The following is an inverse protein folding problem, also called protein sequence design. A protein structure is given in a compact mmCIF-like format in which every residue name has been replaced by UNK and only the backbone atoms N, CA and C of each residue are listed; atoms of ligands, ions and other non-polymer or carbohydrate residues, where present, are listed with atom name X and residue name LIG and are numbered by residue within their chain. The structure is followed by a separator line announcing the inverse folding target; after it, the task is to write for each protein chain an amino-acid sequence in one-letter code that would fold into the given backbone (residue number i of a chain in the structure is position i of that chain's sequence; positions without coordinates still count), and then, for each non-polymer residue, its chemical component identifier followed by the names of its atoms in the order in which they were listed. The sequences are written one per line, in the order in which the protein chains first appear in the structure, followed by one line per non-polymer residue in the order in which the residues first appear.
data_IF_568504286191
#
_entry.id   IF_568504286191
#
_cell.length_a   1.000
_cell.length_b   1.000
_cell.length_c   1.000
_cell.angle_alpha   90.00
_cell.angle_beta   90.00
_cell.angle_gamma   90.00
#
_symmetry.space_group_name_H-M   'P 1'
#
loop_
_entity.id
_entity.type
_entity.pdbx_description
1 polymer ?
#
# COMPACT_ATOMS: atom_id res chain seq x y z
N UNK A 1 -51.29 -54.00 22.62
CA UNK A 1 -49.96 -54.65 22.45
C UNK A 1 -48.70 -54.34 23.07
N UNK A 2 -48.00 -54.10 23.89
CA UNK A 2 -47.25 -53.44 24.14
C UNK A 2 -45.55 -53.75 22.95
N UNK A 3 -45.04 -52.72 23.16
CA UNK A 3 -43.60 -52.44 21.91
C UNK A 3 -42.93 -51.26 23.16
N UNK A 4 -41.43 -52.40 23.83
CA UNK A 4 -40.42 -52.21 24.62
C UNK A 4 -39.59 -51.50 23.78
N UNK A 5 -39.36 -49.79 24.47
CA UNK A 5 -38.16 -49.25 24.40
C UNK A 5 -36.63 -50.00 25.05
N UNK A 6 -35.88 -49.66 23.65
CA UNK A 6 -34.29 -49.78 24.00
C UNK A 6 -33.96 -49.03 24.38
N UNK A 7 -33.51 -48.47 25.45
CA UNK A 7 -32.47 -47.51 25.92
C UNK A 7 -31.11 -48.01 25.31
N UNK A 8 -30.24 -47.28 24.66
CA UNK A 8 -28.61 -47.28 24.42
C UNK A 8 -28.24 -46.26 24.56
N UNK A 9 -26.75 -46.68 26.02
CA UNK A 9 -26.39 -45.28 26.82
C UNK A 9 -25.47 -45.38 25.71
N UNK A 10 -25.21 -44.33 25.54
CA UNK A 10 -23.37 -43.50 24.86
C UNK A 10 -22.37 -43.17 26.30
N UNK A 11 -21.57 -43.81 26.02
CA UNK A 11 -20.46 -43.99 26.98
C UNK A 11 -19.68 -42.80 26.71
N UNK A 12 -19.59 -41.83 27.46
CA UNK A 12 -18.28 -40.63 27.76
C UNK A 12 -17.06 -40.89 27.46
N UNK A 13 -16.10 -41.03 26.68
CA UNK A 13 -14.85 -41.22 26.94
C UNK A 13 -13.87 -40.03 27.26
N UNK A 14 -13.54 -39.96 28.43
CA UNK A 14 -12.96 -38.43 29.10
C UNK A 14 -11.45 -38.74 28.44
N UNK A 15 -11.21 -37.81 27.60
CA UNK A 15 -9.77 -38.19 27.14
C UNK A 15 -8.85 -37.06 27.48
N UNK A 16 -7.90 -37.58 28.67
CA UNK A 16 -7.40 -36.87 29.02
C UNK A 16 -5.89 -36.02 28.46
N UNK A 17 -6.06 -34.77 28.52
CA UNK A 17 -5.14 -33.70 27.86
C UNK A 17 -4.09 -34.18 29.08
N UNK A 18 -2.75 -34.80 28.28
CA UNK A 18 -1.59 -34.03 28.84
C UNK A 18 -0.87 -32.68 28.44
N UNK A 19 -0.90 -31.52 29.29
CA UNK A 19 -0.13 -30.62 29.42
C UNK A 19 1.40 -30.72 28.92
N UNK A 20 1.93 -30.44 27.83
CA UNK A 20 3.52 -30.21 27.88
C UNK A 20 3.74 -28.55 28.43
N UNK A 21 4.07 -28.22 28.67
CA UNK A 21 5.07 -26.82 28.89
C UNK A 21 6.16 -26.61 27.49
N UNK A 22 5.73 -26.37 26.72
CA UNK A 22 6.49 -25.54 25.71
C UNK A 22 7.60 -24.38 26.64
N UNK A 23 8.87 -24.43 27.22
CA UNK A 23 9.58 -23.30 27.56
C UNK A 23 10.01 -22.39 26.29
N UNK A 24 9.43 -21.76 26.33
CA UNK A 24 9.86 -20.81 25.35
C UNK A 24 11.43 -20.23 25.59
N UNK A 25 12.34 -20.63 24.59
CA UNK A 25 13.69 -19.77 25.28
C UNK A 25 13.86 -18.99 24.07
N UNK A 26 13.51 -17.15 24.59
CA UNK A 26 14.24 -16.44 23.90
C UNK A 26 15.67 -16.59 23.90
N UNK A 27 16.40 -16.31 22.71
CA UNK A 27 17.42 -16.39 22.39
C UNK A 27 17.67 -14.55 21.96
N UNK A 28 18.20 -13.95 22.80
CA UNK A 28 18.59 -12.42 22.37
C UNK A 28 19.80 -13.24 22.13
N UNK A 29 20.19 -12.78 20.61
CA UNK A 29 21.65 -12.46 19.95
C UNK A 29 21.82 -11.03 20.40
N UNK A 30 23.12 -10.71 21.13
CA UNK A 30 23.42 -9.35 20.85
C UNK A 30 24.62 -9.45 20.15
N UNK A 31 24.52 -8.75 19.14
CA UNK A 31 25.80 -8.27 18.07
C UNK A 31 26.93 -7.38 18.87
N UNK A 32 27.61 -7.85 19.49
CA UNK A 32 28.90 -6.97 20.25
C UNK A 32 29.56 -6.91 19.16
N UNK A 33 29.77 -5.72 18.69
CA UNK A 33 30.74 -5.08 17.90
C UNK A 33 32.23 -4.72 18.34
N UNK A 34 33.23 -5.57 17.73
CA UNK A 34 34.32 -5.80 18.00
C UNK A 34 35.36 -4.31 17.29
N UNK A 35 35.49 -3.50 18.76
CA UNK A 35 36.31 -2.59 18.22
C UNK A 35 37.87 -3.21 18.56
N UNK A 36 39.10 -3.51 17.34
CA UNK A 36 40.31 -3.89 17.40
C UNK A 36 40.86 -2.59 17.59
N UNK A 37 41.15 -2.66 19.21
CA UNK A 37 42.53 -1.80 19.39
C UNK A 37 43.48 -2.07 19.14
N UNK A 38 44.16 -1.58 17.91
CA UNK A 38 45.82 -1.96 18.05
C UNK A 38 46.54 -1.51 18.95
N UNK A 39 47.05 -1.92 19.77
CA UNK A 39 48.08 -1.40 20.89
C UNK A 39 49.81 -1.49 20.02
N UNK A 40 50.11 -0.29 19.61
CA UNK A 40 51.61 -0.48 19.23
C UNK A 40 52.42 -0.29 20.46
N UNK A 41 53.24 -1.09 20.45
CA UNK A 41 54.31 -1.07 21.58
C UNK A 41 55.57 -0.09 21.22
N UNK A 42 56.06 0.99 22.78
CA UNK A 42 56.99 1.92 22.22
C UNK A 42 58.19 0.58 22.00
N UNK A 43 58.97 0.51 20.94
CA UNK A 43 60.19 0.29 20.90
C UNK A 43 61.39 1.40 21.48
N UNK A 44 61.88 1.12 22.44
CA UNK A 44 62.60 1.95 23.02
C UNK A 44 64.09 1.80 22.61
N UNK A 45 64.77 2.80 21.44
CA UNK A 45 66.14 2.59 20.89
C UNK A 45 66.39 4.32 20.99
N UNK A 46 67.54 4.12 22.10
CA UNK A 46 68.29 5.74 22.75
C UNK A 46 69.04 5.80 21.47
N UNK A 47 69.00 6.60 20.57
CA UNK A 47 69.99 7.24 19.72
C UNK A 47 70.00 8.87 20.09
N UNK A 48 71.26 9.14 20.86
CA UNK A 48 71.84 10.69 21.23
C UNK A 48 71.74 11.70 19.49
N UNK A 49 71.51 12.70 19.09
CA UNK A 49 71.64 13.79 18.82
C UNK A 49 70.81 14.78 18.91
N UNK A 50 71.47 15.66 18.53
CA UNK A 50 71.22 17.56 18.70
C UNK A 50 69.80 18.03 17.80
N UNK A 51 68.92 19.27 19.08
CA UNK A 51 68.09 19.71 18.86
C UNK A 51 67.49 19.98 17.52
N UNK A 52 67.36 19.72 16.35
CA UNK A 52 66.79 20.01 15.68
C UNK A 52 65.52 20.64 16.03
N UNK A 53 64.83 22.31 15.81
CA UNK A 53 63.83 22.49 15.93
C UNK A 53 62.51 21.78 15.29
N UNK A 54 61.43 21.18 16.51
CA UNK A 54 60.53 20.27 15.77
C UNK A 54 59.77 21.38 15.22
N UNK A 55 59.85 21.55 14.07
CA UNK A 55 58.28 22.21 13.83
C UNK A 55 57.32 21.67 13.34
N UNK A 56 56.33 22.34 14.24
CA UNK A 56 54.39 22.14 14.41
C UNK A 56 53.98 21.67 13.55
N UNK A 57 53.27 20.62 13.15
CA UNK A 57 51.93 20.85 11.68
C UNK A 57 51.17 21.67 12.13
N UNK A 58 51.12 22.81 12.76
CA UNK A 58 50.37 23.93 12.99
C UNK A 58 51.41 25.04 12.05
N UNK A 59 52.96 25.26 12.25
CA UNK A 59 53.21 25.83 11.65
C UNK A 59 53.30 26.02 10.21
N UNK A 60 53.36 24.48 9.76
CA UNK A 60 53.40 24.65 8.26
C UNK A 60 52.14 24.48 7.74
N UNK A 61 50.77 24.35 8.37
CA UNK A 61 49.76 24.74 8.13
C UNK A 61 49.38 26.19 7.57
N UNK A 62 49.82 26.84 8.98
CA UNK A 62 50.10 28.24 8.75
C UNK A 62 50.82 29.14 7.47
N UNK A 63 52.25 28.08 7.57
CA UNK A 63 52.77 28.62 5.93
C UNK A 63 52.00 28.32 4.56
N UNK A 64 51.55 27.32 4.35
CA UNK A 64 50.75 26.87 3.53
C UNK A 64 49.23 27.68 3.43
N UNK A 65 48.75 28.08 4.30
CA UNK A 65 47.30 29.03 3.87
C UNK A 65 47.66 30.38 3.82
N UNK A 66 49.03 30.88 4.09
CA UNK A 66 49.06 32.05 3.17
C UNK A 66 49.33 32.51 2.03
N UNK A 67 49.98 31.01 1.35
CA UNK A 67 50.43 31.25 -0.45
C UNK A 67 49.29 31.36 -1.25
N UNK A 68 47.62 30.94 -0.68
CA UNK A 68 46.58 30.64 -1.28
C UNK A 68 45.62 32.21 -1.70
N UNK A 69 46.46 33.01 -1.56
CA UNK A 69 45.84 34.45 -1.38
C UNK A 69 45.81 35.52 -2.50
N UNK A 70 47.28 35.00 -2.97
CA UNK A 70 47.58 36.05 -4.83
C UNK A 70 47.50 35.29 -5.93
N UNK A 71 46.04 35.14 -6.30
CA UNK A 71 45.58 34.91 -7.62
C UNK A 71 44.28 34.45 -7.96
N UNK A 72 43.30 35.93 -7.61
CA UNK A 72 41.93 35.70 -8.33
C UNK A 72 41.63 37.14 -8.44
N UNK A 73 41.70 37.74 -9.49
CA UNK A 73 41.15 38.98 -10.05
C UNK A 73 39.38 38.12 -10.26
N UNK A 74 39.39 37.51 -9.64
CA UNK A 74 37.92 36.43 -9.84
C UNK A 74 36.86 37.60 -9.79
N UNK A 75 36.18 38.50 -10.50
CA UNK A 75 34.56 39.18 -10.34
C UNK A 75 34.00 38.15 -10.01
N UNK A 76 33.32 38.47 -8.58
CA UNK A 76 32.32 38.12 -7.89
C UNK A 76 31.35 37.63 -8.76
N UNK A 77 31.06 36.28 -9.55
CA UNK A 77 29.87 36.09 -10.33
C UNK A 77 28.55 36.39 -9.12
N UNK A 78 27.56 37.30 -9.65
CA UNK A 78 26.59 37.29 -8.50
C UNK A 78 25.98 35.73 -8.25
N UNK A 79 25.91 35.33 -7.37
CA UNK A 79 25.51 33.82 -7.28
C UNK A 79 24.20 33.97 -6.85
N UNK A 80 22.86 33.92 -8.20
CA UNK A 80 21.88 34.32 -7.88
C UNK A 80 21.12 33.44 -6.57
N UNK A 81 20.97 34.16 -5.82
CA UNK A 81 20.29 33.53 -4.72
C UNK A 81 18.65 32.63 -4.91
N UNK A 82 18.56 32.43 -6.34
CA UNK A 82 16.77 32.58 -6.40
C UNK A 82 16.36 31.45 -6.56
N UNK A 83 16.68 30.27 -5.55
CA UNK A 83 16.80 28.99 -5.65
C UNK A 83 16.26 28.18 -4.50
N UNK A 84 17.09 28.71 -3.70
CA UNK A 84 16.31 28.17 -2.19
C UNK A 84 15.64 28.13 -1.44
N UNK A 85 14.15 27.96 -1.88
CA UNK A 85 13.15 27.73 -1.32
C UNK A 85 13.30 27.10 0.28
N UNK A 86 13.62 27.90 1.47
CA UNK A 86 13.17 26.86 2.79
C UNK A 86 12.22 26.45 3.00
N UNK A 87 12.18 24.73 2.83
CA UNK A 87 11.11 24.00 3.30
C UNK A 87 10.05 24.54 4.45
N UNK A 88 9.07 24.95 4.31
CA UNK A 88 8.16 25.08 5.09
C UNK A 88 8.19 23.67 6.23
N UNK A 89 7.26 24.69 7.26
CA UNK A 89 7.09 23.52 8.38
C UNK A 89 5.83 22.71 7.77
N UNK A 90 5.35 23.56 6.80
CA UNK A 90 3.68 22.50 6.57
C UNK A 90 4.13 21.59 5.43
N UNK A 91 5.84 22.05 4.79
CA UNK A 91 6.07 20.78 3.37
C UNK A 91 6.63 19.87 4.45
N UNK A 92 6.97 20.02 5.50
CA UNK A 92 7.84 18.54 6.16
C UNK A 92 6.69 18.23 6.76
N UNK A 93 6.06 18.66 7.51
CA UNK A 93 4.35 18.06 7.93
C UNK A 93 3.41 17.06 6.77
N UNK A 94 3.34 17.53 5.70
CA UNK A 94 3.20 16.91 4.49
C UNK A 94 4.09 15.71 4.11
N UNK A 95 5.62 16.18 3.79
CA UNK A 95 6.00 14.96 3.84
C UNK A 95 6.19 13.86 4.75
N UNK A 96 5.87 14.13 6.26
CA UNK A 96 6.17 13.24 7.14
C UNK A 96 4.76 12.11 7.20
N UNK A 97 3.66 13.13 6.79
CA UNK A 97 2.63 12.19 6.66
C UNK A 97 2.34 11.21 5.35
N UNK A 98 2.90 11.88 4.42
CA UNK A 98 3.17 10.91 3.06
C UNK A 98 4.23 9.54 3.73
N UNK A 99 5.04 9.51 4.21
CA UNK A 99 6.00 8.85 4.00
C UNK A 99 5.36 8.04 5.61
N UNK A 100 4.79 8.28 6.28
CA UNK A 100 3.60 7.55 7.20
C UNK A 100 2.54 7.00 6.65
N UNK A 101 2.23 7.31 5.97
CA UNK A 101 1.33 7.01 4.72
C UNK A 101 1.43 5.74 3.88
N UNK A 102 2.66 5.55 3.63
CA UNK A 102 3.39 4.86 3.17
C UNK A 102 3.72 3.41 3.55
N UNK A 103 4.58 4.19 4.77
CA UNK A 103 4.80 2.96 5.56
C UNK A 103 3.69 2.29 6.12
N UNK A 104 2.62 2.62 6.62
CA UNK A 104 1.46 2.27 6.66
C UNK A 104 0.44 1.31 5.84
N UNK A 105 0.85 1.57 4.46
CA UNK A 105 0.69 0.71 3.49
C UNK A 105 1.57 -0.05 3.12
N UNK A 106 2.75 -0.30 2.99
CA UNK A 106 3.75 -0.70 3.13
C UNK A 106 3.30 -2.32 4.63
N UNK A 107 3.03 -1.24 5.68
CA UNK A 107 2.76 -2.70 6.88
C UNK A 107 1.58 -3.37 6.76
N UNK A 108 0.58 -2.74 6.07
CA UNK A 108 -1.17 -3.83 5.33
C UNK A 108 -0.22 -4.27 4.35
N UNK A 109 0.24 -4.33 3.52
CA UNK A 109 0.77 -5.50 2.50
C UNK A 109 1.15 -6.15 3.16
N UNK A 110 2.52 -6.19 4.27
CA UNK A 110 2.47 -7.01 4.72
C UNK A 110 1.92 -8.03 5.81
N UNK A 111 0.69 -7.40 6.41
CA UNK A 111 -0.38 -7.93 7.29
C UNK A 111 -1.02 -8.31 6.15
N UNK A 112 -1.79 -8.31 5.11
CA UNK A 112 -2.58 -8.84 4.26
C UNK A 112 -2.06 -10.07 3.95
N UNK A 113 -0.68 -10.40 3.50
CA UNK A 113 -0.14 -11.52 3.19
C UNK A 113 -0.06 -12.75 4.23
N UNK A 114 0.13 -12.21 5.75
CA UNK A 114 -0.12 -13.29 6.71
C UNK A 114 -1.62 -13.37 7.25
N UNK A 115 -2.28 -12.79 7.06
CA UNK A 115 -3.96 -12.73 7.55
C UNK A 115 -4.37 -13.48 6.65
N UNK A 116 -4.06 -13.69 5.30
CA UNK A 116 -4.87 -14.53 4.15
C UNK A 116 -5.05 -15.98 5.03
N UNK A 117 -5.25 -16.11 5.97
CA UNK A 117 -5.43 -17.63 6.47
C UNK A 117 -7.28 -17.98 6.59
N UNK A 118 -7.66 -17.02 6.79
CA UNK A 118 -9.46 -16.80 6.95
C UNK A 118 -10.41 -16.60 6.68
N UNK A 119 -10.04 -15.92 4.88
CA UNK A 119 -11.01 -15.17 4.09
C UNK A 119 -11.11 -16.20 3.15
N UNK A 120 -12.39 -16.27 3.02
CA UNK A 120 -12.62 -16.77 1.55
C UNK A 120 -11.98 -16.45 0.31
N UNK A 121 -11.67 -17.18 -0.26
CA UNK A 121 -10.72 -16.67 -1.47
C UNK A 121 -10.92 -16.89 -2.70
N UNK A 122 -11.77 -16.17 -4.00
CA UNK A 122 -12.28 -16.82 -5.10
C UNK A 122 -11.22 -17.60 -5.58
N UNK A 123 -11.18 -18.92 -6.12
CA UNK A 123 -10.37 -19.78 -6.68
C UNK A 123 -11.00 -20.23 -8.33
N UNK A 124 -11.78 -19.05 -8.96
CA UNK A 124 -12.33 -19.40 -10.02
C UNK A 124 -11.85 -18.81 -11.27
N UNK A 125 -11.80 -19.03 -12.71
CA UNK A 125 -11.19 -18.28 -13.57
C UNK A 125 -11.41 -16.63 -13.61
N UNK A 126 -9.74 -16.18 -13.65
CA UNK A 126 -10.16 -14.54 -14.03
C UNK A 126 -10.09 -14.58 -16.05
N UNK A 127 -11.27 -14.75 -15.92
CA UNK A 127 -11.51 -14.59 -17.80
C UNK A 127 -12.40 -13.24 -17.66
N UNK A 128 -11.48 -12.72 -18.70
CA UNK A 128 -12.69 -11.58 -18.91
C UNK A 128 -13.76 -11.54 -20.15
N UNK A 129 -15.07 -10.95 -19.77
CA UNK A 129 -15.92 -11.45 -20.62
C UNK A 129 -16.34 -10.28 -21.07
N UNK A 130 -16.07 -9.89 -21.91
CA UNK A 130 -16.37 -8.31 -23.17
C UNK A 130 -17.38 -8.62 -23.48
N UNK A 131 -18.19 -7.41 -23.41
CA UNK A 131 -19.45 -7.48 -23.88
C UNK A 131 -19.07 -6.65 -25.19
N UNK A 132 -20.22 -6.72 -26.17
CA UNK A 132 -20.85 -5.73 -26.67
C UNK A 132 -20.22 -4.13 -26.44
N UNK A 133 -20.06 -3.56 -27.57
CA UNK A 133 -19.74 -2.06 -27.53
C UNK A 133 -21.14 -1.60 -27.09
N UNK A 134 -21.38 -0.42 -26.09
CA UNK A 134 -22.30 0.50 -25.73
C UNK A 134 -23.11 -0.70 -24.76
N UNK A 135 -22.82 -2.00 -24.06
CA UNK A 135 -23.21 -2.44 -23.10
C UNK A 135 -22.79 -1.77 -21.63
N UNK A 136 -23.71 -2.34 -20.89
CA UNK A 136 -23.72 -1.77 -19.36
C UNK A 136 -23.50 -3.29 -18.84
N UNK A 137 -22.85 -4.27 -17.98
CA UNK A 137 -22.55 -5.03 -16.92
C UNK A 137 -22.25 -4.66 -15.55
N UNK A 138 -22.49 -6.05 -14.93
CA UNK A 138 -22.11 -6.14 -13.81
C UNK A 138 -20.82 -5.91 -13.27
N UNK A 139 -20.34 -5.11 -12.41
CA UNK A 139 -18.93 -5.16 -12.43
C UNK A 139 -17.86 -6.84 -11.36
N UNK A 140 -19.22 -7.56 -11.30
CA UNK A 140 -18.85 -8.81 -10.29
C UNK A 140 -19.19 -10.00 -11.08
N UNK A 141 -18.91 -11.09 -11.06
CA UNK A 141 -19.53 -12.23 -11.48
C UNK A 141 -20.63 -12.63 -10.60
N UNK A 142 -20.50 -12.28 -9.20
CA UNK A 142 -21.33 -12.94 -8.59
C UNK A 142 -20.94 -11.81 -6.83
N UNK A 143 -22.11 -11.96 -6.34
CA UNK A 143 -22.03 -11.42 -5.13
C UNK A 143 -22.74 -12.06 -4.08
N UNK A 144 -22.52 -12.09 -2.48
CA UNK A 144 -23.10 -12.48 -1.20
C UNK A 144 -24.84 -12.08 -1.24
N UNK A 145 -24.24 -10.84 -0.82
CA UNK A 145 -25.08 -9.21 -0.46
C UNK A 145 -24.35 -8.06 -0.83
N UNK A 146 -25.31 -6.97 -0.62
CA UNK A 146 -24.97 -5.53 -0.42
C UNK A 146 -25.21 -4.48 0.75
N UNK A 147 -24.47 -4.24 0.44
CA UNK A 147 -25.16 -2.87 1.46
C UNK A 147 -25.54 -1.68 0.63
N UNK A 148 -26.39 -0.74 1.55
CA UNK A 148 -26.93 0.25 0.49
C UNK A 148 -25.99 1.29 1.32
N UNK A 149 -25.95 2.57 0.38
CA UNK A 149 -25.52 4.01 0.74
C UNK A 149 -26.31 4.47 1.36
N UNK A 150 -25.51 4.94 2.76
CA UNK A 150 -25.76 5.90 4.01
C UNK A 150 -25.38 6.88 4.24
N UNK A 151 -25.68 8.37 4.87
CA UNK A 151 -25.53 9.42 5.34
C UNK A 151 -24.16 9.31 5.47
N UNK A 152 -22.98 10.05 4.51
CA UNK A 152 -21.32 9.96 4.50
C UNK A 152 -20.58 8.80 3.93
N UNK A 153 -21.90 7.48 3.49
CA UNK A 153 -20.86 6.28 2.21
C UNK A 153 -21.77 6.42 1.42
N UNK A 154 -20.90 6.40 0.22
CA UNK A 154 -21.61 7.03 -1.36
C UNK A 154 -21.99 6.03 -2.15
N UNK A 155 -20.81 4.45 -1.74
CA UNK A 155 -21.00 3.48 -2.45
C UNK A 155 -21.78 2.32 -2.25
N UNK A 156 -22.34 1.70 -2.98
CA UNK A 156 -22.73 0.37 -2.93
C UNK A 156 -21.82 -0.26 -2.13
N UNK A 157 -21.88 -1.48 -0.98
CA UNK A 157 -20.92 -2.75 -0.68
C UNK A 157 -21.17 -3.25 -1.52
N UNK A 158 -20.57 -4.55 -2.23
CA UNK A 158 -20.94 -6.18 -2.56
C UNK A 158 -19.90 -6.57 -1.88
N UNK A 159 -21.11 -7.26 -1.20
CA UNK A 159 -19.74 -8.81 -0.06
C UNK A 159 -19.67 -9.62 -0.98
N UNK A 160 -18.33 -9.94 -0.98
CA UNK A 160 -17.78 -11.28 -1.91
C UNK A 160 -16.58 -11.59 -1.54
N UNK A 161 -16.39 -12.52 -2.14
CA UNK A 161 -14.66 -13.52 -1.59
C UNK A 161 -13.38 -12.80 -2.27
N UNK A 162 -12.46 -12.22 -1.34
CA UNK A 162 -10.97 -11.68 -1.89
C UNK A 162 -10.82 -12.27 -2.98
N UNK A 163 -9.95 -11.43 -4.31
CA UNK A 163 -9.59 -11.82 -5.55
C UNK A 163 -10.79 -12.12 -6.70
N UNK A 164 -11.87 -11.55 -6.58
CA UNK A 164 -12.96 -11.60 -7.09
C UNK A 164 -12.42 -10.69 -8.06
N UNK A 165 -12.79 -11.12 -9.63
CA UNK A 165 -12.71 -10.11 -10.71
C UNK A 165 -13.35 -8.89 -10.77
N UNK A 166 -12.95 -7.56 -10.78
CA UNK A 166 -13.66 -6.71 -10.86
C UNK A 166 -13.77 -6.18 -12.19
N UNK A 167 -15.30 -6.21 -12.83
CA UNK A 167 -14.84 -5.74 -14.38
C UNK A 167 -15.60 -4.36 -14.32
N UNK A 168 -15.11 -3.62 -15.69
CA UNK A 168 -15.22 -2.31 -16.40
C UNK A 168 -16.82 -2.31 -16.64
N UNK A 169 -17.92 -1.49 -15.30
CA UNK A 169 -19.60 -1.65 -16.41
C UNK A 169 -19.41 -1.33 -17.56
N UNK A 170 -18.85 -0.61 -17.99
CA UNK A 170 -19.23 -0.03 -19.40
C UNK A 170 -17.95 0.26 -20.48
N UNK A 171 -17.84 0.21 -21.65
CA UNK A 171 -16.81 1.04 -22.29
C UNK A 171 -16.31 2.63 -21.97
N UNK A 172 -15.58 2.88 -21.48
CA UNK A 172 -14.13 3.43 -21.27
C UNK A 172 -13.13 4.25 -21.05
N UNK A 173 -13.09 5.34 -20.64
CA UNK A 173 -11.52 6.01 -20.16
C UNK A 173 -11.44 6.15 -18.70
N UNK A 174 -10.05 6.03 -18.49
CA UNK A 174 -9.31 5.53 -17.05
C UNK A 174 -8.93 6.92 -16.58
N UNK A 175 -9.55 7.51 -15.86
CA UNK A 175 -9.33 8.85 -15.28
C UNK A 175 -8.66 9.14 -14.22
N UNK A 176 -8.93 7.85 -13.24
CA UNK A 176 -8.21 8.17 -11.52
C UNK A 176 -7.78 6.55 -11.61
N UNK A 177 -6.65 6.16 -11.06
CA UNK A 177 -6.05 5.05 -10.81
C UNK A 177 -4.83 4.35 -9.81
N UNK A 178 -5.33 4.16 -8.39
CA UNK A 178 -4.24 4.36 -7.66
C UNK A 178 -3.98 3.15 -6.48
N UNK A 179 -2.70 3.01 -5.80
CA UNK A 179 -2.44 2.11 -4.54
C UNK A 179 -3.52 2.48 -3.44
N UNK A 180 -3.41 4.12 -3.40
CA UNK A 180 -3.44 4.48 -1.93
C UNK A 180 -3.98 5.52 -2.17
N UNK A 181 -5.63 5.46 -2.09
CA UNK A 181 -6.95 6.59 -2.24
C UNK A 181 -7.10 7.03 -1.12
N UNK A 182 -7.61 8.16 -0.69
CA UNK A 182 -7.90 8.47 0.82
C UNK A 182 -9.39 7.94 0.82
N UNK A 183 -8.89 6.53 1.67
CA UNK A 183 -10.54 6.07 2.56
C UNK A 183 -10.88 5.24 1.69
N UNK A 184 -10.29 4.99 0.34
CA UNK A 184 -10.61 4.24 -1.24
C UNK A 184 -9.65 2.85 -0.92
N UNK A 185 -8.30 3.17 -0.64
CA UNK A 185 -7.15 2.03 -0.96
C UNK A 185 -6.98 2.02 -1.95
N UNK A 186 -6.53 0.93 -2.84
CA UNK A 186 -6.67 0.54 -4.04
C UNK A 186 -7.87 0.85 -5.02
N UNK A 187 -7.51 1.68 -6.11
CA UNK A 187 -9.00 2.14 -6.76
C UNK A 187 -8.77 2.53 -8.38
N UNK A 188 -9.96 2.55 -8.71
CA UNK A 188 -9.80 2.58 -10.52
C UNK A 188 -11.14 3.47 -10.45
N UNK A 189 -10.92 4.53 -11.41
CA UNK A 189 -12.38 5.77 -11.59
C UNK A 189 -12.39 6.17 -13.04
N UNK A 190 -13.26 5.58 -13.53
CA UNK A 190 -13.73 5.26 -15.37
C UNK A 190 -14.92 6.33 -15.61
N UNK A 191 -14.58 7.20 -16.69
CA UNK A 191 -15.57 7.42 -17.44
C UNK A 191 -16.17 7.13 -18.87
N UNK A 192 -17.38 7.28 -18.53
CA UNK A 192 -17.89 6.19 -19.88
C UNK A 192 -19.21 7.52 -19.98
N UNK A 193 -19.42 6.78 -21.70
CA UNK A 193 -21.02 7.59 -22.02
C UNK A 193 -21.59 6.56 -22.32
N UNK A 194 -22.80 6.53 -21.61
CA UNK A 194 -23.98 5.66 -21.31
C UNK A 194 -25.64 6.48 -21.71
N UNK A 195 -25.69 5.83 -22.88
CA UNK A 195 -26.90 6.87 -23.24
C UNK A 195 -26.52 8.21 -23.44
N UNK A 196 -26.10 8.93 -23.74
CA UNK A 196 -25.60 10.02 -24.10
C UNK A 196 -25.37 10.85 -22.71
N UNK A 197 -25.41 10.32 -21.39
CA UNK A 197 -24.66 10.60 -20.38
C UNK A 197 -23.12 10.35 -19.91
N UNK A 198 -22.17 11.18 -19.16
CA UNK A 198 -21.58 11.25 -18.38
C UNK A 198 -21.25 10.29 -17.19
N UNK A 199 -21.18 9.22 -17.58
CA UNK A 199 -21.19 8.46 -16.11
C UNK A 199 -19.55 8.33 -15.72
N UNK A 200 -19.29 8.30 -14.21
CA UNK A 200 -18.46 8.00 -13.50
C UNK A 200 -18.80 6.86 -12.87
N UNK A 201 -17.60 5.67 -12.95
CA UNK A 201 -17.90 5.01 -11.93
C UNK A 201 -16.64 4.84 -11.55
N UNK A 202 -16.62 4.61 -9.84
CA UNK A 202 -15.23 4.47 -8.90
C UNK A 202 -15.39 2.92 -8.33
N UNK A 203 -14.37 2.04 -8.88
CA UNK A 203 -14.06 0.90 -7.72
C UNK A 203 -13.10 0.65 -6.25
N UNK A 204 -13.52 0.58 -5.60
CA UNK A 204 -11.97 1.09 -4.39
C UNK A 204 -12.41 -0.49 -3.81
N UNK A 205 -11.35 -0.38 -2.69
CA UNK A 205 -10.87 -1.32 -1.72
C UNK A 205 -10.53 -2.95 -2.48
N UNK A 206 -9.96 -2.33 -3.97
CA UNK A 206 -9.14 -3.93 -4.37
C UNK A 206 -8.14 -4.41 -3.43
N UNK A 207 -7.33 -5.81 -4.07
CA UNK A 207 -6.37 -5.82 -3.05
C UNK A 207 -4.93 -5.33 -3.81
N UNK A 208 -4.31 -5.16 -3.08
CA UNK A 208 -3.09 -4.75 -3.61
C UNK A 208 -2.21 -5.36 -4.49
N UNK A 209 -1.36 -5.11 -5.70
CA UNK A 209 -1.04 -4.92 -7.36
C UNK A 209 -1.55 -5.91 -7.86
N UNK A 210 -3.36 -6.22 -7.70
CA UNK A 210 -3.90 -6.68 -8.63
C UNK A 210 -4.99 -5.64 -9.86
N UNK A 211 -4.73 -4.47 -9.89
CA UNK A 211 -5.23 -2.96 -10.27
C UNK A 211 -4.24 -3.53 -11.96
N UNK A 212 -4.90 -3.30 -13.15
CA UNK A 212 -4.10 -3.85 -13.97
C UNK A 212 -4.56 -2.72 -15.67
N UNK A 213 -5.10 -1.32 -14.88
CA UNK A 213 -5.39 -0.38 -15.64
C UNK A 213 -4.30 1.27 -15.16
N UNK A 214 -4.78 1.86 -15.62
CA UNK A 214 -3.55 3.29 -15.75
C UNK A 214 -4.20 4.16 -15.85
N UNK A 215 -4.25 5.61 -15.41
CA UNK A 215 -4.48 6.61 -16.15
C UNK A 215 -4.41 6.87 -17.41
N UNK A 216 -5.69 7.14 -18.48
CA UNK A 216 -5.50 7.24 -19.71
C UNK A 216 -5.45 6.28 -20.73
N UNK A 217 -5.86 4.71 -20.26
CA UNK A 217 -6.01 3.65 -20.53
C UNK A 217 -7.88 3.35 -20.73
N UNK A 218 -7.97 2.85 -22.24
CA UNK A 218 -9.04 2.46 -22.75
C UNK A 218 -9.58 1.42 -22.25
N UNK A 219 -10.49 1.37 -21.88
CA UNK A 219 -11.42 -0.11 -21.42
C UNK A 219 -12.63 -0.79 -21.94
N UNK A 220 -12.99 -1.80 -21.96
CA UNK A 220 -14.47 -2.39 -22.72
C UNK A 220 -15.30 -3.09 -21.54
N UNK A 221 -16.44 -3.12 -21.45
CA UNK A 221 -17.77 -3.59 -20.76
C UNK A 221 -17.12 -4.99 -20.64
N UNK A 222 -17.28 -5.47 -19.48
CA UNK A 222 -16.58 -6.85 -19.05
C UNK A 222 -15.05 -6.80 -18.93
N UNK A 223 -13.75 -5.91 -19.19
CA UNK A 223 -12.74 -5.76 -18.71
C UNK A 223 -12.18 -6.01 -17.25
N UNK A 224 -11.91 -7.31 -17.17
CA UNK A 224 -10.86 -7.01 -15.73
C UNK A 224 -10.36 -5.19 -15.64
N UNK A 225 -10.11 -5.08 -14.23
CA UNK A 225 -10.02 -3.49 -13.99
C UNK A 225 -9.00 -3.95 -12.38
N UNK A 226 -8.97 -5.23 -11.97
CA UNK A 226 -8.27 -5.75 -10.55
C UNK A 226 -9.13 -6.53 -10.18
N UNK A 227 -8.98 -7.09 -8.41
CA UNK A 227 -9.55 -7.51 -8.04
C UNK A 227 -9.95 -7.28 -6.38
N UNK A 228 -11.37 -7.85 -6.55
CA UNK A 228 -11.88 -7.05 -4.56
C UNK A 228 -10.43 -7.40 -3.84
N UNK A 229 -10.63 -6.74 -2.65
CA UNK A 229 -9.75 -6.55 -1.66
C UNK A 229 -10.51 -6.18 -0.26
N UNK A 230 -9.65 -5.70 0.74
CA UNK A 230 -10.16 -4.65 1.96
C UNK A 230 -8.68 -3.99 1.95
N UNK A 231 -8.08 -3.45 1.10
CA UNK A 231 -7.74 -2.01 1.38
C UNK A 231 -7.99 -0.44 1.57
N UNK A 232 -7.40 0.53 2.13
CA UNK A 232 -7.96 1.71 2.49
C UNK A 232 -9.18 1.40 3.98
N UNK A 233 -10.57 1.91 3.92
CA UNK A 233 -11.17 2.07 5.12
C UNK A 233 -12.26 1.18 4.88
N UNK A 234 -11.82 -0.18 4.75
CA UNK A 234 -12.62 -1.22 4.99
C UNK A 234 -13.16 -2.25 6.25
N UNK A 235 -14.16 -2.77 6.64
CA UNK A 235 -14.37 -3.15 7.51
C UNK A 235 -14.80 -5.07 7.32
N UNK A 236 -14.13 -5.25 5.91
CA UNK A 236 -14.15 -6.53 5.46
C UNK A 236 -13.92 -7.12 3.83
N UNK A 237 -13.59 -8.14 3.04
CA UNK A 237 -13.83 -8.17 2.05
C UNK A 237 -14.95 -7.66 1.07
N UNK A 238 -14.99 -6.36 0.36
CA UNK A 238 -15.93 -6.59 -0.39
C UNK A 238 -15.55 -5.04 -1.52
N UNK A 239 -16.59 -5.22 -2.93
CA UNK A 239 -16.29 -4.13 -3.53
C UNK A 239 -17.46 -2.82 -3.10
N UNK A 240 -16.25 -1.85 -2.98
CA UNK A 240 -17.31 -0.23 -3.02
C UNK A 240 -17.48 0.42 -4.62
N UNK A 241 -18.65 0.08 -4.55
CA UNK A 241 -18.96 1.04 -6.27
C UNK A 241 -19.37 2.20 -6.25
N UNK A 242 -18.70 3.39 -6.24
CA UNK A 242 -19.81 4.80 -6.70
C UNK A 242 -19.93 4.96 -7.89
N UNK A 243 -20.92 5.48 -8.42
CA UNK A 243 -21.73 6.23 -9.46
C UNK A 243 -21.95 7.83 -9.66
N UNK A 244 -21.77 8.31 -11.09
CA UNK A 244 -21.89 9.03 -10.71
C UNK A 244 -22.95 10.15 -12.38
N UNK A 245 -23.60 10.48 -12.72
CA UNK A 245 -24.06 10.58 -13.59
C UNK A 245 -24.65 12.04 -14.03
N UNK A 246 -23.55 12.78 -15.07
CA UNK A 246 -23.24 14.02 -14.83
C UNK A 246 -23.14 14.93 -13.99
N UNK A 247 -22.06 14.28 -13.15
CA UNK A 247 -21.92 14.96 -11.99
C UNK A 247 -22.31 14.83 -10.55
N UNK A 248 -23.67 14.15 -10.89
CA UNK A 248 -24.26 14.30 -9.12
C UNK A 248 -24.47 12.51 -9.25
N UNK A 249 -24.51 12.33 -7.95
CA UNK A 249 -24.29 10.77 -7.23
C UNK A 249 -25.31 10.29 -7.62
N UNK A 250 -25.66 8.78 -7.71
CA UNK A 250 -26.82 8.25 -7.84
C UNK A 250 -26.09 6.82 -7.12
N UNK A 251 -27.04 6.37 -6.49
CA UNK A 251 -26.98 4.81 -5.97
C UNK A 251 -26.65 3.75 -7.01
N UNK A 252 -25.59 2.92 -7.28
CA UNK A 252 -24.83 2.62 -7.94
C UNK A 252 -25.66 1.37 -8.46
N UNK A 253 -26.41 0.29 -7.16
CA UNK A 253 -27.09 -0.96 -7.92
C UNK A 253 -28.55 -0.56 -8.35
N UNK A 254 -29.40 0.67 -8.04
CA UNK A 254 -30.53 1.57 -8.93
C UNK A 254 -29.89 1.46 -10.52
N UNK A 255 -28.89 2.07 -10.32
CA UNK A 255 -28.06 2.25 -11.73
C UNK A 255 -27.80 0.96 -12.61
N UNK A 256 -27.04 0.10 -12.35
CA UNK A 256 -26.57 -1.38 -12.94
C UNK A 256 -28.41 -1.82 -13.15
N UNK A 257 -29.48 -1.84 -12.31
CA UNK A 257 -30.86 -2.61 -12.29
C UNK A 257 -31.81 -1.80 -13.95
N UNK A 258 -31.15 -0.46 -14.02
CA UNK A 258 -32.16 0.24 -15.14
C UNK A 258 -31.12 -0.27 -15.82
N UNK A 259 -30.00 -0.08 -16.51
CA UNK A 259 -29.12 0.00 -17.37
C UNK A 259 -28.13 -1.63 -17.89
N UNK A 260 -28.22 -2.70 -17.19
CA UNK A 260 -27.87 -3.72 -17.24
C UNK A 260 -28.84 -4.50 -18.21
N UNK A 261 -28.05 -4.92 -19.73
CA UNK A 261 -28.68 -5.37 -20.54
C UNK A 261 -28.07 -6.68 -21.15
#
# INVERSE_FOLDING_TARGET
MRGTAVSTAAATRRSRRTGHPVRSLITVAAVGGLIATVAIAPAFAASTSSPAEAVTLQQVAAENAQSLVIASEATPAALARDSYSATTPEEIQTKKNEDAAKAAAAARIAAASTASADASVYSGSLAETIAPAGSVVRPLPFFNHFGEPYPGHKGTDYMVDRYTPIYAIADGVVVESSEDGPGWGVYVKIAHNIGGNTVTSLYAHMSYGTRRVVVGDTVRAGQIIGQVGDTGRAFGTHLHLEIYVNGSWTNAEDFLVANVR
#
